data_IF_511842716362
#
_entry.id   IF_511842716362
#
_cell.length_a   1.000
_cell.length_b   1.000
_cell.length_c   1.000
_cell.angle_alpha   90.00
_cell.angle_beta   90.00
_cell.angle_gamma   90.00
#
_symmetry.space_group_name_H-M   'P 1'
#
loop_
_entity.id
_entity.type
_entity.pdbx_description
1 polymer ?
#
# COMPACT_ATOMS: atom_id res chain seq x y z
N UNK A 1 48.41 18.14 1.91
CA UNK A 1 47.25 18.68 0.98
C UNK A 1 45.82 17.37 1.05
N UNK A 2 45.02 17.39 1.83
CA UNK A 2 44.21 16.42 2.18
C UNK A 2 42.78 16.62 0.53
N UNK A 3 43.00 15.08 0.17
CA UNK A 3 41.59 15.37 -0.62
C UNK A 3 40.53 15.25 0.20
N UNK A 4 39.43 16.09 0.40
CA UNK A 4 38.36 15.89 0.75
C UNK A 4 37.58 15.35 0.04
N UNK A 5 36.99 13.80 0.57
CA UNK A 5 35.97 12.95 0.17
C UNK A 5 34.99 13.66 0.23
N UNK A 6 34.36 14.11 -1.17
CA UNK A 6 32.56 14.29 -1.20
C UNK A 6 31.94 13.45 -0.73
N UNK A 7 31.07 13.68 0.10
CA UNK A 7 30.36 12.98 0.93
C UNK A 7 28.89 12.98 0.01
N UNK A 8 28.79 13.25 -1.38
CA UNK A 8 27.88 13.28 -2.40
C UNK A 8 26.88 11.59 -2.26
N UNK A 9 26.09 11.94 -1.21
CA UNK A 9 25.09 10.87 -1.52
C UNK A 9 25.32 9.50 -1.62
N UNK A 10 25.53 8.48 -1.00
CA UNK A 10 25.28 7.03 -1.39
C UNK A 10 24.34 6.59 -1.98
N UNK A 11 24.15 5.76 -3.12
CA UNK A 11 23.24 5.50 -3.41
C UNK A 11 22.19 4.94 -3.18
N UNK A 12 21.08 4.91 -2.12
CA UNK A 12 20.24 3.90 -1.77
C UNK A 12 20.21 2.93 -2.05
N UNK A 13 19.94 1.72 -1.94
CA UNK A 13 20.23 0.28 -2.10
C UNK A 13 18.80 0.24 -2.86
N UNK A 14 19.06 -0.79 -3.63
CA UNK A 14 17.94 -1.85 -4.57
C UNK A 14 16.44 -1.92 -3.30
N UNK A 15 17.09 -2.58 -2.27
CA UNK A 15 16.34 -3.27 -0.87
C UNK A 15 15.62 -1.96 -0.23
N UNK A 16 16.57 -0.79 -0.33
CA UNK A 16 15.99 0.65 0.08
C UNK A 16 15.05 0.93 -0.27
N UNK A 17 15.14 0.97 -1.47
CA UNK A 17 14.04 1.48 -2.85
C UNK A 17 12.87 0.66 -2.38
N UNK A 18 13.15 -0.44 -2.60
CA UNK A 18 11.63 -1.24 -2.81
C UNK A 18 11.40 -1.59 -1.65
N UNK A 19 11.56 -1.13 -0.26
CA UNK A 19 10.92 -1.18 0.86
C UNK A 19 10.40 -0.02 1.18
N UNK A 20 11.19 1.00 0.86
CA UNK A 20 10.44 2.49 0.91
C UNK A 20 9.88 3.23 -0.08
N UNK A 21 9.45 2.43 -1.26
CA UNK A 21 8.29 2.20 -2.13
C UNK A 21 7.11 1.58 -1.72
N UNK A 22 7.56 0.21 -1.41
CA UNK A 22 6.05 -0.38 -0.87
C UNK A 22 5.27 0.68 0.35
N UNK A 23 6.29 1.01 1.40
CA UNK A 23 6.14 2.24 2.50
C UNK A 23 4.93 3.50 1.47
N UNK A 24 5.56 3.91 0.40
CA UNK A 24 5.15 4.77 0.41
C UNK A 24 3.73 4.70 -0.38
N UNK A 25 3.41 3.71 -0.99
CA UNK A 25 2.33 3.33 -1.74
C UNK A 25 1.32 3.10 -0.66
N UNK A 26 1.73 1.79 0.35
CA UNK A 26 0.87 1.90 1.48
C UNK A 26 0.63 3.21 2.16
N UNK A 27 1.00 3.99 2.46
CA UNK A 27 0.64 4.86 3.38
C UNK A 27 -0.11 5.95 2.12
N UNK A 28 -0.07 6.00 1.58
CA UNK A 28 -1.04 6.65 0.57
C UNK A 28 -2.35 6.13 -0.06
N UNK A 29 -2.70 4.60 -0.03
CA UNK A 29 -3.96 4.44 -0.13
C UNK A 29 -4.15 4.50 1.61
N UNK A 30 -3.70 4.24 2.76
CA UNK A 30 -4.29 4.56 4.16
C UNK A 30 -4.83 6.14 4.26
N UNK A 31 -3.81 6.73 3.30
CA UNK A 31 -4.40 8.59 3.58
C UNK A 31 -6.21 8.54 2.86
N UNK A 32 -5.94 8.09 1.84
CA UNK A 32 -6.45 7.92 0.77
C UNK A 32 -8.02 7.21 1.46
N UNK A 33 -8.09 6.24 2.13
CA UNK A 33 -9.11 5.83 3.22
C UNK A 33 -8.89 6.14 4.06
N UNK A 34 -8.49 7.34 4.62
CA UNK A 34 -8.87 8.50 5.94
C UNK A 34 -8.41 7.39 7.48
N UNK A 35 -7.10 6.84 7.27
CA UNK A 35 -7.21 5.56 7.98
C UNK A 35 -5.90 5.88 8.80
N UNK A 36 -4.49 6.74 8.04
CA UNK A 36 -3.18 7.24 8.14
C UNK A 36 -2.78 7.55 9.87
N UNK A 37 -3.70 7.21 10.95
CA UNK A 37 -3.33 7.72 12.15
C UNK A 37 -2.13 6.54 12.87
N UNK A 38 -1.05 7.23 14.03
CA UNK A 38 0.03 7.00 14.24
C UNK A 38 0.55 5.57 14.32
N UNK A 39 -0.96 4.66 15.32
CA UNK A 39 -1.24 3.52 15.53
C UNK A 39 -0.82 2.46 14.08
N UNK A 40 -1.96 3.14 13.14
CA UNK A 40 -1.86 2.42 12.15
C UNK A 40 -0.68 2.36 11.19
N UNK A 41 0.23 3.77 11.05
CA UNK A 41 1.41 4.17 10.68
C UNK A 41 2.35 3.40 11.40
N UNK A 42 2.49 3.11 12.43
CA UNK A 42 3.27 1.91 13.27
C UNK A 42 3.23 0.46 12.56
N UNK A 43 1.61 0.08 12.28
CA UNK A 43 1.87 -1.11 11.65
C UNK A 43 2.68 -1.59 10.57
N UNK A 44 2.56 0.02 9.41
CA UNK A 44 3.31 -0.46 8.05
C UNK A 44 4.92 -0.47 8.34
N UNK A 45 5.09 0.17 9.40
CA UNK A 45 6.41 0.17 10.08
C UNK A 45 7.28 -1.32 10.25
N UNK A 46 6.08 -1.84 10.79
CA UNK A 46 6.32 -3.06 11.37
C UNK A 46 6.51 -3.82 10.07
N UNK A 47 5.15 -4.16 9.65
CA UNK A 47 5.55 -4.61 8.05
C UNK A 47 6.62 -4.53 7.56
N UNK A 48 7.28 -3.53 7.05
CA UNK A 48 8.62 -2.78 6.21
C UNK A 48 10.11 -3.60 6.62
N UNK A 49 9.80 -3.72 8.20
CA UNK A 49 10.84 -4.63 9.09
C UNK A 49 11.11 -5.62 8.75
N UNK A 50 9.86 -6.89 8.85
CA UNK A 50 9.32 -7.70 8.59
C UNK A 50 9.82 -8.29 7.50
N UNK A 51 9.05 -7.73 6.56
CA UNK A 51 9.74 -8.25 4.77
C UNK A 51 10.97 -7.59 4.14
N UNK A 52 12.24 -6.50 5.44
CA UNK A 52 13.15 -6.59 4.77
C UNK A 52 14.12 -7.88 4.82
N UNK A 53 13.99 -8.83 6.51
CA UNK A 53 14.25 -9.44 6.83
C UNK A 53 13.88 -10.82 5.70
N UNK A 54 13.19 -10.79 4.86
CA UNK A 54 12.31 -11.96 4.13
C UNK A 54 13.41 -11.28 2.61
N UNK A 55 13.51 -10.39 2.22
CA UNK A 55 14.27 -9.49 1.12
C UNK A 55 15.78 -10.50 1.35
N UNK A 56 15.99 -9.99 2.53
CA UNK A 56 17.81 -10.22 2.68
C UNK A 56 17.81 -12.10 2.74
N UNK A 57 17.11 -12.54 2.83
CA UNK A 57 17.06 -14.16 2.84
C UNK A 57 16.77 -14.54 1.08
N UNK A 58 15.77 -13.76 0.86
CA UNK A 58 15.80 -13.56 -1.17
C UNK A 58 15.37 -12.44 -1.79
N UNK A 59 16.54 -12.08 -2.45
CA UNK A 59 16.73 -10.42 -2.78
C UNK A 59 15.47 -10.69 -4.21
N UNK A 60 15.22 -11.46 -5.04
CA UNK A 60 14.31 -11.31 -6.08
C UNK A 60 12.77 -11.07 -5.66
N UNK A 61 12.74 -11.28 -4.01
CA UNK A 61 11.78 -11.05 -3.30
C UNK A 61 11.10 -9.65 -3.43
N UNK A 62 11.70 -8.82 -3.73
CA UNK A 62 11.92 -7.31 -3.73
C UNK A 62 11.32 -6.38 -4.92
N UNK A 63 10.48 -7.77 -5.78
CA UNK A 63 9.30 -6.97 -6.86
C UNK A 63 8.01 -7.60 -6.15
N UNK A 64 7.89 -7.95 -4.86
CA UNK A 64 6.59 -8.57 -3.81
C UNK A 64 5.99 -7.64 -2.73
N UNK A 65 7.22 -6.99 -2.53
CA UNK A 65 7.05 -6.61 -1.54
C UNK A 65 5.66 -5.59 -0.72
N UNK A 66 5.70 -4.73 -1.74
CA UNK A 66 4.58 -3.79 -1.93
C UNK A 66 3.32 -4.53 -2.00
N UNK A 67 3.17 -5.74 -2.43
CA UNK A 67 1.87 -6.76 -2.15
C UNK A 67 1.95 -6.91 -0.87
N UNK A 68 2.74 -7.83 -0.42
CA UNK A 68 3.08 -8.32 1.04
C UNK A 68 2.84 -7.16 2.17
N UNK A 69 3.30 -6.11 2.08
CA UNK A 69 3.13 -5.10 3.20
C UNK A 69 1.99 -4.79 3.35
N UNK A 70 0.80 -4.36 1.83
CA UNK A 70 -0.47 -4.52 2.00
C UNK A 70 -1.00 -5.44 2.72
N UNK A 71 -0.64 -6.60 2.31
CA UNK A 71 -1.46 -7.59 2.68
C UNK A 71 -1.40 -8.00 4.82
N UNK A 72 0.38 -7.59 4.97
CA UNK A 72 0.26 -7.61 6.43
C UNK A 72 -0.15 -6.60 6.77
N UNK A 73 -0.78 -5.70 6.45
CA UNK A 73 -1.54 -3.88 6.89
C UNK A 73 -2.85 -4.73 7.12
N UNK A 74 -3.47 -5.09 6.37
CA UNK A 74 -4.94 -5.43 6.28
C UNK A 74 -4.92 -6.62 6.48
N UNK A 75 -3.94 -7.55 7.86
CA UNK A 75 -4.32 -8.51 8.80
C UNK A 75 -4.22 -7.82 9.85
N UNK A 76 -3.35 -7.03 10.10
CA UNK A 76 -3.32 -5.93 11.27
C UNK A 76 -4.60 -5.31 11.54
N UNK A 77 -4.77 -4.81 10.64
CA UNK A 77 -6.20 -3.77 10.70
C UNK A 77 -7.07 -4.76 11.54
N UNK A 78 -7.39 -6.00 10.21
CA UNK A 78 -8.66 -7.08 10.47
C UNK A 78 -8.66 -6.65 11.74
N UNK A 79 -7.34 -7.34 12.36
CA UNK A 79 -6.96 -7.36 13.73
C UNK A 79 -7.84 -6.72 15.30
N UNK A 80 -7.58 -5.50 14.34
CA UNK A 80 -7.61 -4.43 15.98
C UNK A 80 -8.72 -3.54 15.58
N UNK A 81 -9.01 -3.29 13.90
CA UNK A 81 -9.94 -2.47 13.43
C UNK A 81 -11.24 -2.57 12.74
N UNK A 82 -10.75 -3.82 12.04
CA UNK A 82 -11.40 -4.48 11.13
C UNK A 82 -11.29 -4.19 9.44
N UNK A 83 -12.10 -4.67 8.93
CA UNK A 83 -11.92 -4.48 7.08
C UNK A 83 -11.14 -2.84 6.46
N UNK A 84 -10.10 -3.31 5.56
CA UNK A 84 -9.27 -2.14 5.05
C UNK A 84 -8.38 -2.83 3.90
N UNK A 85 -9.07 -1.76 2.69
CA UNK A 85 -9.69 -1.08 2.26
C UNK A 85 -11.34 -1.36 2.33
N UNK A 86 -12.43 -0.81 2.58
CA UNK A 86 -13.61 -1.12 1.71
C UNK A 86 -13.59 -0.91 0.19
N UNK A 87 -14.61 -1.61 -0.01
CA UNK A 87 -15.15 -1.92 -1.58
C UNK A 87 -15.93 -0.55 -1.90
N UNK A 88 -15.19 0.20 -2.87
CA UNK A 88 -15.97 1.49 -3.47
C UNK A 88 -17.23 1.00 -4.15
N UNK A 89 -17.19 0.00 -4.92
CA UNK A 89 -17.67 -0.52 -5.83
C UNK A 89 -18.62 -1.03 -5.87
N UNK A 90 -19.26 -1.80 -4.36
CA UNK A 90 -20.23 -2.61 -4.16
C UNK A 90 -21.49 -2.41 -3.42
N UNK A 91 -21.09 -0.74 -2.89
CA UNK A 91 -22.48 -0.35 -2.18
C UNK A 91 -22.65 -0.68 -1.11
N UNK A 92 -22.71 0.20 0.22
CA UNK A 92 -22.81 0.48 1.29
C UNK A 92 -23.81 -0.72 2.37
N UNK A 93 -24.90 -1.43 1.80
CA UNK A 93 -25.23 -2.87 1.71
C UNK A 93 -24.59 -4.05 1.58
N UNK A 94 -23.44 -4.12 1.24
CA UNK A 94 -22.37 -5.21 1.76
C UNK A 94 -21.59 -4.84 1.50
N UNK A 95 -20.54 -4.16 3.05
CA UNK A 95 -19.23 -3.92 2.67
C UNK A 95 -18.31 -4.91 3.12
N UNK A 96 -17.48 -4.62 2.35
CA UNK A 96 -16.48 -6.08 2.21
C UNK A 96 -14.73 -5.35 2.27
N UNK A 97 -13.98 -5.55 2.20
CA UNK A 97 -12.48 -5.50 1.87
C UNK A 97 -12.35 -6.15 0.56
N UNK A 98 -11.33 -4.80 -0.22
CA UNK A 98 -10.74 -5.42 -1.09
C UNK A 98 -9.56 -6.11 -0.84
N UNK A 99 -9.00 -7.17 -2.04
CA UNK A 99 -8.07 -8.06 -1.83
C UNK A 99 -6.98 -7.62 -2.57
N UNK A 100 -5.75 -7.66 -2.28
CA UNK A 100 -4.35 -7.75 -2.88
C UNK A 100 -4.19 -8.77 -3.89
N UNK A 101 -3.86 -8.03 -5.32
CA UNK A 101 -3.82 -9.09 -6.63
C UNK A 101 -3.10 -8.83 -7.01
N UNK A 102 -1.88 -9.82 -7.80
CA UNK A 102 -1.70 -11.43 -7.37
C UNK A 102 -1.23 -11.31 -5.93
N UNK A 103 -1.89 -12.29 -5.25
CA UNK A 103 -1.70 -12.46 -4.00
C UNK A 103 0.05 -12.87 -3.56
N UNK A 104 0.98 -13.45 -4.26
CA UNK A 104 2.10 -13.43 -4.57
C UNK A 104 2.60 -12.98 -6.31
N UNK A 105 2.87 -11.82 -6.42
CA UNK A 105 3.85 -11.20 -7.30
C UNK A 105 3.53 -10.00 -7.74
N UNK A 106 4.32 -9.36 -8.78
CA UNK A 106 4.59 -7.72 -9.09
C UNK A 106 3.73 -7.01 -9.28
N UNK A 107 3.97 -5.92 -9.06
CA UNK A 107 2.20 -4.75 -9.72
C UNK A 107 1.02 -5.34 -8.88
N UNK A 108 0.95 -5.52 -7.60
CA UNK A 108 -0.18 -5.38 -6.71
C UNK A 108 -1.38 -4.39 -7.31
N UNK A 109 -2.22 -5.42 -7.25
CA UNK A 109 -3.69 -4.18 -7.65
C UNK A 109 -4.90 -4.60 -6.35
N UNK A 110 -5.75 -3.62 -5.89
CA UNK A 110 -6.88 -3.69 -5.47
C UNK A 110 -7.88 -4.02 -5.92
N UNK A 111 -8.25 -5.38 -5.89
CA UNK A 111 -9.64 -6.38 -6.70
C UNK A 111 -10.73 -6.24 -5.50
N UNK A 112 -11.54 -5.87 -6.33
CA UNK A 112 -13.13 -6.68 -5.57
C UNK A 112 -13.20 -8.53 -6.64
N UNK A 113 -13.44 -9.26 -5.76
CA UNK A 113 -13.95 -10.20 -6.27
C UNK A 113 -15.01 -10.43 -6.28
N UNK A 114 -15.90 -10.22 -5.74
CA UNK A 114 -17.23 -9.98 -5.92
C UNK A 114 -17.95 -9.34 -7.25
N UNK A 115 -17.18 -8.02 -7.26
CA UNK A 115 -17.67 -7.30 -8.72
C UNK A 115 -16.60 -8.12 -10.04
N UNK A 116 -15.94 -8.48 -9.56
CA UNK A 116 -14.50 -9.29 -10.86
C UNK A 116 -13.91 -8.28 -11.59
N UNK A 117 -13.75 -7.07 -10.89
CA UNK A 117 -12.86 -5.71 -11.14
C UNK A 117 -11.91 -5.45 -10.00
N UNK A 118 -10.78 -5.40 -11.13
CA UNK A 118 -9.42 -4.58 -10.56
C UNK A 118 -10.24 -3.01 -10.61
N UNK A 119 -9.81 -2.60 -8.77
CA UNK A 119 -10.18 -1.33 -8.76
C UNK A 119 -8.86 -0.37 -8.47
N UNK A 120 -8.29 -0.38 -8.36
CA UNK A 120 -6.78 0.57 -8.47
C UNK A 120 -5.76 -0.17 -8.03
N UNK A 121 -4.92 0.31 -8.55
CA UNK A 121 -3.36 0.02 -8.14
C UNK A 121 -2.88 0.19 -6.68
N UNK A 122 -1.85 -0.47 -6.22
CA UNK A 122 -2.06 -0.37 -5.11
C UNK A 122 -0.82 1.55 -4.71
N UNK A 123 -1.50 2.23 -3.70
CA UNK A 123 -1.06 3.74 -3.73
C UNK A 123 -1.89 4.51 -4.80
N UNK A 124 -2.71 3.50 -5.04
CA UNK A 124 -4.36 4.67 -5.77
C UNK A 124 -5.28 4.60 -5.59
N UNK A 125 -5.56 3.79 -4.58
CA UNK A 125 -6.96 4.12 -4.10
C UNK A 125 -7.42 5.17 -4.08
N UNK A 126 -7.06 6.76 -4.03
CA UNK A 126 -7.91 8.14 -3.70
C UNK A 126 -8.39 8.23 -5.51
N UNK A 127 -8.10 7.63 -6.35
CA UNK A 127 -8.51 7.80 -7.99
C UNK A 127 -9.49 7.00 -8.20
N UNK A 128 -9.49 5.70 -7.44
CA UNK A 128 -10.87 4.48 -7.21
C UNK A 128 -12.04 5.30 -6.11
N UNK A 129 -11.78 6.06 -5.18
CA UNK A 129 -12.27 5.94 -3.90
C UNK A 129 -13.52 7.46 -4.37
N UNK A 130 -13.06 8.22 -5.71
CA UNK A 130 -13.98 9.74 -6.07
C UNK A 130 -12.84 10.57 -7.19
N UNK A 131 -13.75 10.50 -7.92
CA UNK A 131 -14.00 11.80 -8.65
C UNK A 131 -14.97 11.56 -10.20
N UNK A 132 -16.30 11.51 -9.88
CA UNK A 132 -17.29 11.77 -9.95
C UNK A 132 -17.75 13.18 -10.20
N UNK A 133 -17.49 14.29 -10.79
CA UNK A 133 -18.07 15.37 -11.30
C UNK A 133 -19.19 16.17 -11.03
N UNK A 134 -19.16 15.51 -9.24
CA UNK A 134 -20.74 16.20 -8.93
C UNK A 134 -21.25 17.46 -9.33
N UNK A 135 -21.26 17.85 -10.45
CA UNK A 135 -21.39 19.44 -10.48
C UNK A 135 -22.46 19.99 -9.76
N UNK A 136 -22.34 21.27 -9.17
CA UNK A 136 -22.64 22.26 -8.40
C UNK A 136 -24.17 22.59 -9.57
N UNK A 137 -25.17 21.64 -9.36
CA UNK A 137 -26.47 22.45 -10.01
C UNK A 137 -26.90 23.91 -8.70
N UNK A 138 -26.50 24.94 -9.09
CA UNK A 138 -27.02 26.44 -8.38
C UNK A 138 -28.61 26.34 -8.79
N UNK A 139 -28.98 26.64 -7.77
CA UNK A 139 -30.47 27.18 -7.11
C UNK A 139 -30.39 28.42 -6.57
#
# INVERSE_FOLDING_TARGET
>A
MSTGSDHGSDPVSPLEQALHGARALVLADLVSGEVAEADVVSMVEESVVQRRWWVEQWPDGAAYVAGLVAQDVQDALLERYGRWPLCPVCGADDPHALDVEPELGPDPQWVCHKAGVRVAALGALGEASGRSSGGASAT
#
